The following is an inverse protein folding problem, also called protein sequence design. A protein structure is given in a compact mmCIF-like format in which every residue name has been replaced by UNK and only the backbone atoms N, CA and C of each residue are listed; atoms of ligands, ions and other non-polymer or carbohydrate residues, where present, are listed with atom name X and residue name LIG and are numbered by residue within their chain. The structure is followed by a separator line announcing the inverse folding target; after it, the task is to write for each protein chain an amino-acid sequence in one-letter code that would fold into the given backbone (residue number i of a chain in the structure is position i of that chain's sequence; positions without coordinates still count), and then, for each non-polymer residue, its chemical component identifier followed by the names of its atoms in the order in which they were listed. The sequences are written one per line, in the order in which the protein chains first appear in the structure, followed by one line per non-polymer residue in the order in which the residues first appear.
data_IF_875539023276
#
_entry.id   IF_875539023276
#
_cell.length_a   1.000
_cell.length_b   1.000
_cell.length_c   1.000
_cell.angle_alpha   90.00
_cell.angle_beta   90.00
_cell.angle_gamma   90.00
#
_symmetry.space_group_name_H-M   'P 1'
#
loop_
_entity.id
_entity.type
_entity.pdbx_description
1 polymer ?
#
# COMPACT_ATOMS: atom_id res chain seq x y z
N UNK A 1 34.66 -16.62 10.91
CA UNK A 1 33.98 -16.92 9.45
C UNK A 1 33.70 -15.88 8.44
N UNK A 2 34.18 -15.79 7.24
CA UNK A 2 33.32 -14.86 6.24
C UNK A 2 32.60 -15.15 5.09
N UNK A 3 31.38 -14.33 5.49
CA UNK A 3 29.99 -14.64 5.09
C UNK A 3 30.34 -14.13 3.92
N UNK A 4 29.86 -14.94 2.68
CA UNK A 4 30.00 -14.44 1.30
C UNK A 4 28.32 -13.90 0.69
N UNK A 5 29.17 -12.36 0.60
CA UNK A 5 27.62 -11.70 -0.02
C UNK A 5 27.17 -12.21 -1.51
N UNK A 6 25.82 -12.72 -1.84
CA UNK A 6 25.96 -13.21 -2.86
C UNK A 6 25.26 -12.06 -3.48
N UNK A 7 26.18 -11.44 -3.95
CA UNK A 7 25.19 -9.66 -5.03
C UNK A 7 24.36 -10.55 -6.25
N UNK A 8 23.26 -10.31 -6.32
CA UNK A 8 22.36 -11.17 -7.47
C UNK A 8 22.29 -9.79 -8.40
N UNK A 9 22.88 -10.19 -9.48
CA UNK A 9 23.07 -8.64 -10.78
C UNK A 9 21.74 -8.04 -10.96
N UNK A 10 21.57 -7.19 -10.76
CA UNK A 10 20.27 -6.36 -11.82
C UNK A 10 20.86 -6.07 -13.05
N UNK A 11 20.43 -6.87 -14.14
CA UNK A 11 20.68 -7.18 -15.59
C UNK A 11 20.09 -5.67 -16.22
N UNK A 12 20.81 -4.68 -16.90
CA UNK A 12 20.73 -3.56 -17.26
C UNK A 12 19.43 -4.42 -18.77
N UNK A 13 18.15 -3.62 -18.53
CA UNK A 13 17.28 -3.97 -19.83
C UNK A 13 18.09 -2.57 -21.28
N UNK A 14 18.40 -3.09 -21.96
CA UNK A 14 19.37 -2.83 -23.23
C UNK A 14 17.53 -2.11 -23.83
N UNK A 15 17.34 -0.94 -24.50
CA UNK A 15 15.99 -0.48 -25.22
C UNK A 15 16.59 -1.07 -26.75
N UNK A 16 15.63 -1.53 -27.29
CA UNK A 16 15.52 -1.94 -28.61
C UNK A 16 14.92 -1.07 -29.29
N UNK A 17 14.92 -0.14 -30.38
CA UNK A 17 14.44 0.93 -31.12
C UNK A 17 13.84 -0.29 -31.83
N UNK A 18 12.54 -0.34 -32.36
CA UNK A 18 11.93 -0.33 -33.74
C UNK A 18 11.05 0.43 -34.60
N UNK A 19 11.78 0.90 -35.74
CA UNK A 19 10.59 2.03 -36.20
C UNK A 19 9.32 0.65 -37.06
N UNK A 20 8.64 1.95 -37.73
CA UNK A 20 8.15 1.55 -39.02
C UNK A 20 7.22 2.30 -39.36
N UNK A 21 7.44 2.41 -40.27
CA UNK A 21 6.71 3.94 -41.08
C UNK A 21 5.27 3.36 -41.75
N UNK A 22 4.77 4.68 -41.75
CA UNK A 22 3.41 4.78 -43.03
C UNK A 22 2.69 4.06 -43.22
N UNK A 23 1.07 4.96 -43.87
CA UNK A 23 0.42 4.54 -45.46
C UNK A 23 -1.05 3.61 -44.71
N UNK A 24 -2.00 3.38 -45.03
CA UNK A 24 -2.60 4.57 -46.01
C UNK A 24 -3.91 5.00 -45.51
N UNK A 25 -4.04 6.23 -46.00
CA UNK A 25 -5.73 6.62 -45.94
C UNK A 25 -6.60 5.96 -47.12
N UNK A 26 -7.64 5.66 -46.78
CA UNK A 26 -8.61 4.88 -47.55
C UNK A 26 -10.37 5.45 -47.04
N UNK A 27 -10.71 5.69 -48.36
CA UNK A 27 -12.43 6.23 -48.71
C UNK A 27 -12.79 5.19 -48.08
N UNK A 28 -14.32 5.66 -47.75
CA UNK A 28 -16.27 6.32 -47.98
C UNK A 28 -17.01 4.46 -48.14
N UNK A 29 -17.69 4.63 -47.23
CA UNK A 29 -18.46 3.23 -47.23
C UNK A 29 -19.90 3.97 -46.52
N UNK A 30 -20.78 4.51 -46.88
CA UNK A 30 -21.70 5.01 -46.34
C UNK A 30 -22.81 3.58 -46.20
N UNK A 31 -22.49 2.68 -44.60
CA UNK A 31 -23.65 1.75 -43.91
C UNK A 31 -24.91 1.88 -43.20
N UNK A 32 -26.01 1.70 -43.76
CA UNK A 32 -26.81 2.46 -42.42
C UNK A 32 -26.94 1.46 -41.72
N UNK A 33 -27.06 2.23 -40.29
CA UNK A 33 -27.11 1.65 -39.04
C UNK A 33 -28.57 1.38 -38.56
N UNK A 34 -28.17 -0.02 -38.74
CA UNK A 34 -29.69 -0.70 -38.05
C UNK A 34 -29.75 -0.12 -36.48
N UNK A 35 -30.60 -0.02 -35.80
CA UNK A 35 -30.67 0.53 -34.20
C UNK A 35 -31.29 -1.07 -33.76
N UNK A 36 -30.74 -1.95 -33.16
CA UNK A 36 -30.83 -2.88 -32.19
C UNK A 36 -30.78 -2.31 -30.61
N UNK A 37 -31.57 -2.02 -30.15
CA UNK A 37 -31.48 -1.81 -28.96
C UNK A 37 -31.24 -2.83 -27.91
N UNK A 38 -30.27 -3.51 -27.90
CA UNK A 38 -30.37 -4.61 -26.85
C UNK A 38 -30.20 -3.76 -25.53
N UNK A 39 -31.77 -4.00 -24.89
CA UNK A 39 -31.55 -4.21 -23.48
C UNK A 39 -30.37 -4.88 -22.50
N UNK A 40 -29.33 -4.54 -22.34
CA UNK A 40 -28.32 -5.54 -21.26
C UNK A 40 -29.51 -5.63 -20.30
N UNK A 41 -29.80 -7.02 -20.00
CA UNK A 41 -29.85 -7.17 -19.15
C UNK A 41 -28.79 -7.29 -17.84
N UNK A 42 -28.98 -6.30 -16.99
CA UNK A 42 -28.65 -6.21 -15.49
C UNK A 42 -28.86 -7.72 -14.71
N UNK A 43 -27.71 -8.87 -15.20
CA UNK A 43 -27.52 -9.82 -14.36
C UNK A 43 -27.54 -9.20 -12.75
N UNK A 44 -28.27 -9.57 -11.93
CA UNK A 44 -28.71 -9.63 -10.35
C UNK A 44 -27.30 -9.43 -10.11
N UNK A 45 -25.96 -9.23 -9.54
CA UNK A 45 -25.21 -9.51 -8.77
C UNK A 45 -26.01 -9.99 -7.41
N UNK A 46 -25.92 -11.37 -7.07
CA UNK A 46 -25.96 -12.31 -5.59
C UNK A 46 -25.71 -11.21 -4.49
N UNK A 47 -26.68 -10.85 -4.24
CA UNK A 47 -26.72 -10.30 -2.97
C UNK A 47 -26.37 -10.92 -1.42
N UNK A 48 -26.18 -12.25 -1.66
CA UNK A 48 -26.13 -13.08 -0.89
C UNK A 48 -24.67 -13.68 -0.19
N UNK A 49 -23.61 -12.94 -1.08
CA UNK A 49 -22.38 -12.91 -0.07
C UNK A 49 -21.73 -11.99 0.65
N UNK A 50 -22.11 -12.03 1.52
CA UNK A 50 -21.83 -11.47 2.96
C UNK A 50 -20.57 -10.74 2.89
N UNK A 51 -20.07 -9.62 2.90
CA UNK A 51 -18.45 -9.22 2.37
C UNK A 51 -17.67 -9.41 3.51
N UNK A 52 -16.87 -10.37 3.59
CA UNK A 52 -16.17 -10.82 4.69
C UNK A 52 -15.34 -9.24 6.15
N UNK A 53 -15.04 -7.97 4.87
CA UNK A 53 -15.27 -6.95 5.64
C UNK A 53 -16.67 -6.42 6.77
N UNK A 54 -17.14 -6.79 6.31
CA UNK A 54 -18.59 -6.36 7.17
C UNK A 54 -18.72 -7.02 8.39
N UNK A 55 -17.42 -7.52 8.67
CA UNK A 55 -17.30 -8.06 10.18
C UNK A 55 -16.80 -7.03 11.06
N UNK A 56 -16.06 -5.93 10.30
CA UNK A 56 -15.62 -4.66 10.93
C UNK A 56 -16.27 -4.00 10.36
N UNK A 57 -18.03 -3.94 10.41
CA UNK A 57 -18.93 -3.30 10.73
C UNK A 57 -19.73 -3.62 12.14
N UNK A 58 -19.21 -4.54 13.07
CA UNK A 58 -19.87 -5.42 14.47
C UNK A 58 -21.63 -5.35 14.51
N UNK A 59 -21.99 -6.17 13.45
CA UNK A 59 -23.79 -5.95 12.96
C UNK A 59 -24.25 -4.84 13.25
N UNK A 60 -23.67 -3.95 12.46
CA UNK A 60 -24.66 -2.34 12.63
C UNK A 60 -24.43 -1.77 13.95
N UNK A 61 -23.58 -1.99 14.97
CA UNK A 61 -23.59 -1.53 16.04
C UNK A 61 -22.55 -0.06 16.08
N UNK A 62 -23.31 1.07 16.80
CA UNK A 62 -23.01 2.20 16.92
C UNK A 62 -21.79 2.40 17.12
N UNK A 63 -20.72 3.26 17.28
CA UNK A 63 -19.21 3.47 17.77
C UNK A 63 -19.77 3.92 19.17
N UNK A 64 -19.34 3.47 20.77
CA UNK A 64 -19.38 4.29 21.72
C UNK A 64 -18.17 5.46 22.29
N UNK A 65 -17.57 5.66 20.81
CA UNK A 65 -17.17 7.04 21.23
C UNK A 65 -16.80 7.70 19.84
N UNK A 66 -16.38 8.94 19.55
CA UNK A 66 -15.78 9.80 18.43
C UNK A 66 -15.14 8.83 17.61
N UNK A 67 -15.33 8.21 16.33
CA UNK A 67 -14.51 7.95 15.72
C UNK A 67 -13.72 8.54 14.90
N UNK A 68 -14.07 9.81 14.51
CA UNK A 68 -13.34 10.73 13.68
C UNK A 68 -12.53 11.56 14.52
N UNK A 69 -12.58 12.04 15.80
CA UNK A 69 -11.86 12.79 16.69
C UNK A 69 -10.68 11.48 16.94
N UNK A 70 -11.27 10.57 17.09
CA UNK A 70 -9.94 9.62 17.46
C UNK A 70 -9.11 9.06 16.45
N UNK A 71 -9.61 9.11 14.93
CA UNK A 71 -8.57 9.23 13.36
C UNK A 71 -8.12 10.24 13.68
N UNK A 72 -8.53 11.51 14.19
CA UNK A 72 -7.73 12.40 13.71
C UNK A 72 -6.21 12.72 15.30
N UNK A 73 -6.96 12.49 16.51
CA UNK A 73 -5.33 11.42 17.27
C UNK A 73 -4.53 10.89 16.95
N UNK A 74 -5.02 9.86 16.49
CA UNK A 74 -4.35 8.50 16.24
C UNK A 74 -3.23 9.40 14.81
N UNK A 75 -3.83 9.76 13.76
CA UNK A 75 -2.75 10.58 12.96
C UNK A 75 -2.15 11.88 13.24
N UNK A 76 -2.53 12.57 14.31
CA UNK A 76 -1.83 13.58 14.79
C UNK A 76 -0.50 12.86 15.78
N UNK A 77 -0.64 11.62 16.26
CA UNK A 77 0.50 11.18 16.89
C UNK A 77 1.94 11.35 16.05
N UNK A 78 2.75 12.04 16.83
CA UNK A 78 4.34 12.35 16.58
C UNK A 78 4.88 11.52 15.72
N UNK A 79 5.10 10.00 16.48
CA UNK A 79 5.47 8.86 15.63
C UNK A 79 4.86 8.48 14.73
N UNK A 80 3.61 9.07 14.27
CA UNK A 80 3.02 8.70 13.11
C UNK A 80 2.94 9.40 11.92
N UNK A 81 3.01 10.48 12.16
CA UNK A 81 3.61 11.91 11.23
C UNK A 81 5.30 11.63 11.18
N UNK A 82 6.22 11.32 12.15
CA UNK A 82 7.36 10.80 11.46
C UNK A 82 7.72 9.42 10.33
N UNK A 83 6.69 9.17 10.72
CA UNK A 83 6.24 7.44 9.75
C UNK A 83 7.50 6.51 11.10
N UNK A 84 8.05 6.70 11.77
CA UNK A 84 8.13 5.68 13.36
C UNK A 84 7.70 5.05 13.92
N UNK A 85 7.03 4.15 13.63
CA UNK A 85 6.19 2.92 13.95
C UNK A 85 6.10 2.42 15.36
N UNK A 86 7.63 2.27 15.42
CA UNK A 86 7.93 1.36 16.70
C UNK A 86 7.73 2.38 18.25
N UNK A 87 7.37 3.77 17.74
CA UNK A 87 7.57 4.82 18.80
C UNK A 87 5.69 5.12 19.10
N UNK A 88 5.23 4.56 18.11
CA UNK A 88 3.65 5.02 18.51
C UNK A 88 2.93 3.78 19.16
N UNK A 89 2.22 4.23 20.34
CA UNK A 89 2.22 3.66 21.40
C UNK A 89 1.17 2.49 21.26
N UNK A 90 1.50 1.44 21.93
CA UNK A 90 0.53 -0.22 21.11
C UNK A 90 -0.41 -0.49 21.75
N UNK A 91 -1.00 0.59 22.65
CA UNK A 91 -2.74 0.58 22.99
C UNK A 91 -3.05 1.27 22.08
N UNK A 92 -3.06 1.83 21.11
CA UNK A 92 -3.26 2.51 19.70
C UNK A 92 -4.31 1.17 19.02
N UNK A 93 -3.22 0.01 19.13
CA UNK A 93 -3.65 -0.91 17.81
C UNK A 93 -4.55 -2.25 18.76
N UNK A 94 -5.55 -2.66 18.03
CA UNK A 94 -6.04 -4.12 18.46
C UNK A 94 -4.74 -5.41 18.50
N UNK A 95 -5.06 -6.13 19.04
CA UNK A 95 -4.36 -7.62 18.99
C UNK A 95 -4.42 -7.93 17.53
N UNK A 96 -5.61 -7.84 17.07
CA UNK A 96 -5.88 -8.26 15.86
C UNK A 96 -5.93 -7.66 14.74
N UNK A 97 -4.61 -6.55 14.98
CA UNK A 97 -4.62 -5.57 14.09
C UNK A 97 -4.23 -6.35 12.71
N UNK A 98 -4.95 -5.60 11.27
CA UNK A 98 -4.13 -5.62 10.05
C UNK A 98 -3.59 -4.53 9.38
N UNK A 99 -2.82 -4.58 8.59
CA UNK A 99 -2.53 -3.47 7.22
C UNK A 99 -2.36 -4.63 6.34
N UNK A 100 -3.10 -3.63 5.21
CA UNK A 100 -3.04 -3.81 3.97
C UNK A 100 -2.94 -2.82 2.66
N UNK A 101 -1.72 -2.98 2.03
CA UNK A 101 -1.70 -1.99 0.96
C UNK A 101 -1.59 -2.64 -0.16
N UNK A 102 -1.45 -2.47 -1.76
CA UNK A 102 -1.58 -2.92 -2.77
C UNK A 102 -0.47 -4.03 -2.87
N UNK A 103 0.44 -4.00 -2.55
CA UNK A 103 2.10 -5.04 -2.60
C UNK A 103 2.69 -5.56 -1.73
N UNK A 104 1.74 -5.02 -0.59
CA UNK A 104 2.10 -5.39 1.24
C UNK A 104 0.75 -5.75 1.74
N UNK A 105 1.17 -6.92 2.85
CA UNK A 105 -0.02 -7.16 3.97
C UNK A 105 -0.78 -8.45 2.81
N UNK A 106 -1.47 -8.96 3.86
CA UNK A 106 -1.86 -8.96 5.44
C UNK A 106 -1.23 -9.06 6.05
N UNK A 107 -0.62 -7.79 7.15
CA UNK A 107 1.09 -8.07 8.00
C UNK A 107 0.02 -7.62 9.48
N UNK A 108 0.24 -8.34 10.63
CA UNK A 108 0.22 -8.02 11.91
C UNK A 108 1.11 -7.17 12.10
N UNK A 109 0.67 -5.85 13.40
CA UNK A 109 1.34 -4.95 13.65
C UNK A 109 2.72 -5.72 14.65
N UNK A 110 3.39 -6.44 14.83
CA UNK A 110 4.60 -6.36 15.29
C UNK A 110 5.59 -6.57 14.24
N UNK A 111 4.53 -7.68 12.98
CA UNK A 111 5.88 -7.94 11.98
C UNK A 111 6.42 -6.95 10.55
N UNK A 112 4.91 -5.49 11.14
CA UNK A 112 4.93 -4.12 10.29
C UNK A 112 5.74 -3.31 11.02
N UNK A 113 6.20 -3.62 12.46
CA UNK A 113 7.09 -2.13 13.03
C UNK A 113 8.37 -2.86 12.87
N UNK A 114 8.79 -4.95 12.87
CA UNK A 114 9.66 -5.03 12.31
C UNK A 114 10.31 -4.85 11.11
N UNK A 115 9.06 -4.70 9.95
CA UNK A 115 9.43 -4.29 9.09
C UNK A 115 9.96 -3.49 9.06
N UNK A 116 9.48 -2.27 8.98
CA UNK A 116 9.70 -0.64 8.92
C UNK A 116 10.88 -0.66 9.40
N UNK A 117 10.95 -1.19 10.51
CA UNK A 117 12.54 -1.22 11.69
C UNK A 117 13.74 -1.57 10.70
N UNK A 118 13.22 -2.94 9.72
CA UNK A 118 14.74 -3.43 9.14
C UNK A 118 15.01 -1.98 7.98
N UNK A 119 13.87 -1.59 7.67
CA UNK A 119 14.53 -0.64 6.16
C UNK A 119 15.21 0.61 7.12
N UNK A 120 15.14 1.00 8.19
CA UNK A 120 16.04 2.18 8.66
C UNK A 120 15.35 3.17 8.54
N UNK A 121 14.32 3.60 7.33
CA UNK A 121 13.65 4.58 6.90
C UNK A 121 13.90 6.05 7.39
N UNK A 122 13.70 6.20 8.85
CA UNK A 122 13.67 7.33 9.99
C UNK A 122 14.97 8.02 9.37
N UNK A 123 16.42 6.79 9.52
CA UNK A 123 17.37 7.55 9.58
C UNK A 123 18.27 7.77 7.42
N UNK A 124 17.46 7.33 6.90
CA UNK A 124 17.35 7.22 5.36
C UNK A 124 16.92 8.95 4.71
N UNK A 125 15.54 9.25 5.98
CA UNK A 125 14.92 10.20 5.93
C UNK A 125 14.83 10.72 6.92
N UNK A 126 15.27 11.61 7.73
CA UNK A 126 15.56 12.03 8.84
C UNK A 126 14.25 12.99 9.38
N UNK A 127 14.33 13.76 8.17
CA UNK A 127 13.00 14.81 7.84
C UNK A 127 11.49 14.41 7.61
N UNK A 128 11.52 13.01 6.95
CA UNK A 128 10.15 12.60 6.79
C UNK A 128 9.23 12.42 7.97
N UNK A 129 8.00 13.58 6.59
CA UNK A 129 7.10 13.69 7.38
C UNK A 129 5.69 13.52 7.29
N UNK A 130 4.76 13.14 7.33
CA UNK A 130 3.45 12.65 6.79
C UNK A 130 2.33 14.15 6.92
N UNK A 131 1.43 14.00 6.16
CA UNK A 131 0.69 15.20 6.62
C UNK A 131 -0.98 14.78 6.06
N UNK A 132 -1.73 13.93 7.19
CA UNK A 132 -2.73 13.37 7.27
C UNK A 132 -3.86 14.64 7.33
N UNK A 133 -4.98 14.70 6.18
CA UNK A 133 -6.13 15.70 6.15
C UNK A 133 -7.43 14.73 5.29
N UNK A 134 -8.54 15.69 5.58
CA UNK A 134 -9.29 15.22 4.32
C UNK A 134 -9.91 13.95 5.21
N UNK A 135 -10.07 13.69 6.32
CA UNK A 135 -10.61 12.91 7.00
C UNK A 135 -12.09 13.03 7.16
N UNK A 136 -12.81 11.97 6.61
CA UNK A 136 -14.37 11.56 7.09
C UNK A 136 -14.59 9.76 7.41
N UNK A 137 -16.11 9.89 7.99
CA UNK A 137 -16.61 9.09 8.27
C UNK A 137 -16.91 8.47 6.83
N UNK A 138 -16.77 6.80 7.21
CA UNK A 138 -17.08 6.17 6.10
C UNK A 138 -18.75 5.67 6.24
N UNK A 139 -19.37 6.31 5.21
CA UNK A 139 -20.86 6.03 4.96
C UNK A 139 -21.74 4.89 5.48
N UNK A 140 -20.71 3.41 4.89
CA UNK A 140 -20.99 2.14 5.18
C UNK A 140 -20.53 1.84 6.35
N UNK A 141 -19.28 1.95 6.89
CA UNK A 141 -18.76 1.42 8.57
C UNK A 141 -18.60 2.58 9.29
N UNK A 142 -19.56 2.75 10.08
CA UNK A 142 -19.60 4.02 11.32
C UNK A 142 -18.04 3.70 12.03
N UNK A 143 -17.61 2.76 11.66
CA UNK A 143 -16.12 2.67 12.75
C UNK A 143 -14.88 2.69 11.99
N UNK A 144 -15.06 3.03 11.05
CA UNK A 144 -13.79 3.45 9.75
C UNK A 144 -13.75 4.85 9.10
N UNK A 145 -13.02 5.64 9.11
CA UNK A 145 -12.18 6.62 9.01
C UNK A 145 -11.54 6.82 7.71
N UNK A 146 -11.94 7.30 6.75
CA UNK A 146 -10.94 7.58 5.18
C UNK A 146 -10.56 9.13 5.30
N UNK A 147 -9.50 8.98 5.04
CA UNK A 147 -8.48 10.33 4.90
C UNK A 147 -7.19 10.08 3.83
N UNK A 148 -6.62 11.39 3.43
CA UNK A 148 -5.71 11.58 2.19
C UNK A 148 -4.39 11.88 3.20
N UNK A 149 -3.28 11.52 2.51
CA UNK A 149 -1.67 11.68 3.40
C UNK A 149 -1.19 11.95 2.07
N UNK A 150 -0.08 13.20 2.53
CA UNK A 150 1.17 13.35 1.40
C UNK A 150 2.64 13.64 2.19
N UNK A 151 3.25 12.52 2.07
CA UNK A 151 4.53 12.19 2.32
C UNK A 151 5.61 13.29 1.87
N UNK A 152 6.38 13.84 2.54
CA UNK A 152 7.49 14.48 2.41
C UNK A 152 8.80 14.46 3.01
N UNK A 153 10.02 13.94 2.68
CA UNK A 153 11.47 13.70 3.13
C UNK A 153 12.40 13.73 2.23
N UNK A 154 14.09 14.02 2.70
CA UNK A 154 14.81 14.33 2.00
C UNK A 154 15.58 13.22 1.93
N UNK A 155 16.40 12.20 0.79
CA UNK A 155 17.32 11.27 1.61
C UNK A 155 18.44 11.59 2.10
N UNK A 156 18.52 12.23 2.82
CA UNK A 156 20.01 12.74 3.11
C UNK A 156 20.71 11.38 4.25
N UNK A 157 20.30 10.38 4.72
CA UNK A 157 21.07 9.46 5.15
C UNK A 157 21.43 8.02 4.33
N UNK A 158 21.67 7.65 4.63
CA UNK A 158 22.38 6.23 3.32
C UNK A 158 20.71 5.24 3.83
N UNK A 159 20.92 4.47 2.61
CA UNK A 159 19.79 3.61 2.77
C UNK A 159 20.24 1.81 3.00
N UNK A 160 20.92 2.24 4.32
CA UNK A 160 22.06 0.86 4.78
C UNK A 160 21.13 -0.80 4.14
N UNK A 161 20.00 -0.97 4.18
CA UNK A 161 19.59 -2.45 3.10
C UNK A 161 20.23 -2.39 2.30
N UNK A 162 20.39 -1.59 1.35
CA UNK A 162 20.79 -1.73 0.22
C UNK A 162 22.13 -1.05 -0.16
N UNK A 163 22.89 -0.29 1.10
CA UNK A 163 24.50 -0.07 0.91
C UNK A 163 24.68 1.48 -0.44
N UNK A 164 23.14 2.08 0.11
CA UNK A 164 23.54 2.70 -1.08
C UNK A 164 23.59 4.22 -0.25
N UNK A 165 24.19 5.19 -1.01
CA UNK A 165 24.85 6.38 -0.54
C UNK A 165 23.61 7.18 -0.71
N UNK A 166 23.09 8.76 0.42
CA UNK A 166 22.56 9.60 0.56
C UNK A 166 22.84 10.15 -0.98
N UNK A 167 21.24 10.08 -1.80
CA UNK A 167 21.11 11.13 -3.00
C UNK A 167 20.47 12.45 -2.62
N UNK A 168 20.66 13.17 -1.51
CA UNK A 168 20.02 13.96 -1.11
C UNK A 168 19.13 15.05 -1.54
N UNK A 169 18.35 13.98 -2.23
CA UNK A 169 16.57 13.98 -3.67
C UNK A 169 15.50 14.27 -2.01
N UNK A 170 14.70 15.06 -2.43
CA UNK A 170 13.07 15.65 -1.98
C UNK A 170 12.66 14.21 -2.40
N UNK A 171 12.11 13.83 -1.53
CA UNK A 171 10.09 12.72 -2.23
C UNK A 171 9.45 13.81 -1.87
N UNK A 172 8.58 13.76 -2.82
CA UNK A 172 7.39 14.41 -2.63
C UNK A 172 6.74 13.61 -3.25
N UNK A 173 6.03 12.76 -2.42
CA UNK A 173 5.07 11.76 -2.33
C UNK A 173 3.24 12.44 -3.64
N UNK A 174 2.59 11.63 -4.16
CA UNK A 174 1.43 11.92 -4.53
C UNK A 174 0.63 11.91 -3.54
N UNK A 175 -0.89 12.55 -3.84
CA UNK A 175 -2.03 12.45 -2.53
C UNK A 175 -2.23 10.63 -3.00
N UNK A 176 -2.12 10.63 -1.48
CA UNK A 176 -2.62 9.29 -1.50
C UNK A 176 -3.81 8.58 -0.05
N UNK A 177 -4.99 7.89 -0.82
CA UNK A 177 -5.77 7.52 0.34
C UNK A 177 -5.36 6.53 1.05
N UNK A 178 -6.00 6.85 2.40
CA UNK A 178 -5.85 5.93 3.10
C UNK A 178 -7.03 5.16 4.39
N UNK A 179 -7.57 4.77 4.89
CA UNK A 179 -8.27 4.52 6.23
C UNK A 179 -7.56 3.58 7.24
N UNK A 180 -8.45 3.69 8.45
CA UNK A 180 -8.45 3.34 9.73
C UNK A 180 -9.66 2.74 10.01
N UNK A 181 -9.89 1.50 10.84
CA UNK A 181 -10.39 1.26 11.09
C UNK A 181 -10.32 0.49 12.37
N UNK A 182 -11.93 1.15 13.89
CA UNK A 182 -11.15 0.86 15.05
C UNK A 182 -12.61 -0.08 15.43
N UNK A 183 -11.66 -1.22 16.21
CA UNK A 183 -12.65 -2.02 17.29
C UNK A 183 -13.66 -1.11 18.21
N UNK A 184 -14.76 -1.84 18.71
CA UNK A 184 -15.78 -1.43 19.44
C UNK A 184 -15.30 -0.94 20.96
N UNK A 185 -13.89 -1.16 21.06
CA UNK A 185 -12.65 -0.06 22.25
C UNK A 185 -12.06 0.83 21.98
N UNK A 186 -12.33 0.83 20.48
CA UNK A 186 -11.18 2.22 20.27
C UNK A 186 -10.14 2.18 19.62
N UNK A 187 -9.58 0.75 19.27
CA UNK A 187 -8.45 0.56 19.00
C UNK A 187 -8.30 0.41 17.81
N UNK A 188 -7.30 0.46 17.10
CA UNK A 188 -7.06 0.47 15.67
C UNK A 188 -6.78 -1.06 15.07
N UNK A 189 -8.10 -1.29 14.69
CA UNK A 189 -8.17 -3.27 14.24
C UNK A 189 -7.47 -3.39 12.87
N UNK A 190 -8.01 -2.12 11.62
CA UNK A 190 -7.55 -2.23 10.57
C UNK A 190 -6.84 -0.78 10.19
N UNK A 191 -6.01 -1.11 9.35
CA UNK A 191 -5.41 0.13 8.34
C UNK A 191 -4.98 -0.49 7.02
N UNK A 192 -5.57 0.50 5.72
CA UNK A 192 -5.08 0.36 4.39
C UNK A 192 -4.89 1.44 3.79
N UNK A 193 -3.68 1.40 2.67
CA UNK A 193 -3.33 2.42 1.82
C UNK A 193 -4.01 2.22 0.32
N UNK A 194 -3.81 2.73 -0.51
CA UNK A 194 -4.21 2.64 -1.63
C UNK A 194 -2.83 2.88 -2.78
N UNK A 195 -3.60 3.56 -4.15
CA UNK A 195 -2.39 3.90 -5.05
C UNK A 195 -2.29 5.55 -4.69
N UNK A 196 -1.67 6.46 -5.77
CA UNK A 196 -2.01 7.87 -5.71
C UNK A 196 -3.39 8.33 -6.31
N UNK A 197 -3.95 8.87 -6.00
CA UNK A 197 -5.40 9.83 -6.22
C UNK A 197 -4.91 10.22 -7.94
N UNK A 198 -3.78 11.08 -8.03
CA UNK A 198 -2.89 11.44 -9.33
C UNK A 198 -1.38 11.09 -9.27
N UNK A 199 -1.02 10.23 -10.32
CA UNK A 199 0.10 9.54 -10.40
C UNK A 199 0.75 10.47 -10.85
N UNK A 200 0.52 11.53 -11.30
CA UNK A 200 1.11 12.39 -12.12
C UNK A 200 1.88 13.85 -10.61
N UNK A 201 0.98 13.74 -9.89
CA UNK A 201 1.34 14.56 -8.60
C UNK A 201 2.71 14.80 -8.07
N UNK A 202 3.50 15.30 -7.21
CA UNK A 202 4.74 15.32 -6.90
C UNK A 202 6.04 14.77 -7.76
N UNK A 203 6.83 14.00 -7.03
CA UNK A 203 8.26 13.55 -8.30
C UNK A 203 8.77 12.02 -7.81
N UNK A 204 7.79 10.96 -7.21
CA UNK A 204 7.68 9.75 -7.32
C UNK A 204 7.71 8.97 -8.02
N UNK A 205 7.34 9.34 -9.49
CA UNK A 205 6.55 8.85 -10.46
C UNK A 205 5.33 7.93 -10.10
N UNK A 206 4.63 8.55 -9.31
CA UNK A 206 3.32 8.04 -8.84
C UNK A 206 3.19 7.03 -7.57
N UNK A 207 4.33 6.51 -7.24
CA UNK A 207 4.52 5.81 -5.91
C UNK A 207 4.25 6.14 -4.69
N UNK A 208 4.18 5.65 -4.02
CA UNK A 208 3.43 6.29 -2.55
C UNK A 208 3.89 5.48 -1.32
N UNK A 209 3.59 5.93 -0.22
CA UNK A 209 4.76 5.62 0.77
C UNK A 209 5.86 4.78 0.67
N UNK A 210 6.06 3.86 1.55
CA UNK A 210 7.91 3.62 1.33
C UNK A 210 8.36 3.36 -0.03
N UNK A 211 7.18 2.65 -1.03
CA UNK A 211 8.14 3.14 -2.39
C UNK A 211 8.31 4.02 -3.36
N UNK A 212 7.72 5.22 -3.05
CA UNK A 212 8.09 6.75 -3.17
C UNK A 212 9.33 7.16 -2.54
N UNK A 213 9.56 6.68 -1.29
CA UNK A 213 10.92 6.81 -0.54
C UNK A 213 11.81 6.44 -1.33
N UNK A 214 11.90 4.77 -1.59
CA UNK A 214 12.72 3.85 -2.82
C UNK A 214 13.13 4.33 -3.93
N UNK A 215 12.22 4.90 -4.29
CA UNK A 215 12.13 5.59 -6.01
C UNK A 215 13.43 7.02 -5.67
N UNK A 216 12.77 7.50 -4.63
CA UNK A 216 13.73 8.80 -4.14
C UNK A 216 15.67 8.83 -4.43
N UNK A 217 15.49 7.32 -3.91
CA UNK A 217 16.78 7.12 -2.96
C UNK A 217 17.34 5.94 -4.15
N UNK A 218 16.92 6.59 -5.20
CA UNK A 218 17.32 5.04 -6.45
C UNK A 218 16.99 4.14 -7.14
N UNK A 219 16.03 3.14 -5.93
CA UNK A 219 15.74 1.92 -6.69
C UNK A 219 14.30 2.26 -7.06
N UNK A 220 14.25 2.12 -8.25
CA UNK A 220 13.00 1.52 -8.86
C UNK A 220 12.59 0.30 -8.75
N UNK A 221 11.38 0.12 -7.79
CA UNK A 221 11.07 -1.00 -7.75
C UNK A 221 9.60 -0.93 -8.26
N UNK A 222 9.12 -1.89 -9.28
CA UNK A 222 7.66 -2.01 -9.39
C UNK A 222 6.84 -2.10 -8.47
N UNK A 223 5.76 -1.39 -7.97
CA UNK A 223 4.64 -1.93 -7.10
C UNK A 223 3.38 -2.40 -7.50
N UNK A 224 3.41 -2.55 -8.90
CA UNK A 224 1.87 -3.26 -9.34
C UNK A 224 1.73 -4.53 -8.84
N UNK A 225 0.40 -4.91 -8.84
CA UNK A 225 -0.63 -5.68 -8.15
C UNK A 225 -0.51 -6.93 -9.72
N UNK A 226 0.28 -8.20 -9.23
CA UNK A 226 0.03 -8.89 -10.15
C UNK A 226 1.66 -9.38 -11.19
N UNK A 227 2.76 -8.07 -10.61
CA UNK A 227 4.12 -8.15 -11.16
C UNK A 227 4.73 -9.49 -10.68
N UNK A 228 4.56 -10.51 -11.66
CA UNK A 228 5.47 -11.88 -11.27
C UNK A 228 6.56 -12.02 -10.81
N UNK A 229 7.67 -10.78 -11.14
CA UNK A 229 8.97 -10.57 -10.75
C UNK A 229 8.97 -10.26 -8.98
N UNK A 230 7.67 -9.39 -8.63
CA UNK A 230 7.57 -8.72 -7.57
C UNK A 230 7.60 -10.12 -6.65
N UNK A 231 6.10 -10.65 -7.16
CA UNK A 231 5.55 -11.73 -6.27
C UNK A 231 6.64 -12.72 -6.03
N UNK A 232 6.88 -13.26 -7.26
CA UNK A 232 8.61 -14.30 -6.66
C UNK A 232 9.73 -13.76 -5.84
N UNK A 233 9.69 -12.41 -5.93
CA UNK A 233 10.95 -11.85 -4.94
C UNK A 233 10.31 -11.87 -3.36
N UNK A 234 9.05 -11.88 -3.24
CA UNK A 234 8.52 -11.26 -1.71
C UNK A 234 8.25 -13.56 -1.16
N UNK A 235 7.61 -14.29 -1.92
CA UNK A 235 7.88 -15.55 -1.85
C UNK A 235 9.67 -16.23 -1.88
N UNK A 236 10.05 -16.09 -2.38
CA UNK A 236 11.59 -15.93 -2.27
C UNK A 236 12.33 -15.81 -0.66
N UNK A 237 12.07 -14.42 -0.56
CA UNK A 237 12.62 -13.46 0.45
C UNK A 237 11.58 -14.26 1.85
N UNK A 238 11.08 -14.70 1.19
CA UNK A 238 9.83 -15.67 2.46
C UNK A 238 10.08 -16.98 2.83
N UNK A 239 10.28 -17.43 1.47
CA UNK A 239 10.48 -19.17 1.85
C UNK A 239 12.44 -18.86 2.54
N UNK A 240 13.29 -18.08 2.30
CA UNK A 240 14.60 -18.43 2.67
C UNK A 240 15.22 -17.26 3.87
N UNK A 241 13.67 -17.18 4.17
CA UNK A 241 14.18 -15.80 5.19
C UNK A 241 15.70 -14.98 4.85
N UNK A 242 15.86 -14.56 4.20
CA UNK A 242 16.89 -13.81 3.46
C UNK A 242 16.60 -12.06 3.76
N UNK A 243 15.51 -11.69 4.00
CA UNK A 243 15.54 -10.09 4.82
C UNK A 243 14.63 -10.06 5.67
N UNK A 244 14.69 -9.63 6.87
CA UNK A 244 14.17 -9.33 8.01
C UNK A 244 12.77 -8.44 7.27
N UNK A 245 13.09 -7.50 6.31
CA UNK A 245 11.66 -6.93 6.06
C UNK A 245 10.44 -8.05 4.93
N UNK A 246 9.50 -8.33 6.30
CA UNK A 246 8.44 -9.37 5.20
C UNK A 246 7.29 -8.65 4.32
N UNK A 247 6.82 -9.15 3.62
CA UNK A 247 5.99 -7.75 2.86
C UNK A 247 4.30 -8.42 3.34
N UNK A 248 4.12 -9.41 4.50
CA UNK A 248 3.14 -10.15 5.14
C UNK A 248 3.68 -10.99 6.02
N UNK A 249 2.54 -10.90 7.08
CA UNK A 249 2.67 -12.11 8.10
C UNK A 249 2.52 -13.45 7.76
N UNK A 250 3.09 -14.55 8.73
CA UNK A 250 2.92 -15.80 8.60
C UNK A 250 1.51 -16.22 9.39
N UNK A 251 0.53 -17.00 8.17
CA UNK A 251 -1.02 -17.39 8.11
C UNK A 251 -1.25 -17.63 9.41
N UNK A 252 -0.46 -18.06 9.94
CA UNK A 252 -0.91 -18.75 11.78
C UNK A 252 -1.02 -17.21 12.76
N UNK A 253 -0.49 -16.10 12.13
CA UNK A 253 -0.30 -14.96 12.75
C UNK A 253 -1.06 -13.74 12.02
N UNK A 254 -1.73 -14.27 10.80
CA UNK A 254 -2.97 -12.97 10.94
C UNK A 254 -4.32 -13.60 11.32
N UNK A 255 -5.21 -12.68 11.89
CA UNK A 255 -6.13 -13.26 12.50
C UNK A 255 -7.15 -13.63 11.87
N UNK A 256 -7.63 -14.48 12.37
CA UNK A 256 -9.03 -15.59 11.98
C UNK A 256 -10.29 -14.54 11.32
N UNK A 257 -10.75 -13.33 11.57
CA UNK A 257 -11.25 -12.52 10.35
C UNK A 257 -11.09 -12.10 9.55
N UNK A 258 -9.41 -12.12 8.83
CA UNK A 258 -9.10 -11.86 7.52
C UNK A 258 -9.42 -12.73 7.07
N UNK A 259 -10.07 -13.10 6.13
CA UNK A 259 -10.62 -14.35 4.62
C UNK A 259 -9.83 -14.44 3.99
N UNK A 260 -9.43 -13.01 2.70
CA UNK A 260 -8.88 -12.92 1.77
C UNK A 260 -7.23 -13.76 1.71
N UNK A 261 -7.26 -14.60 1.21
CA UNK A 261 -6.18 -15.17 0.55
C UNK A 261 -5.08 -14.40 -0.45
N UNK A 262 -5.19 -13.18 -0.94
CA UNK A 262 -4.53 -12.38 -1.52
C UNK A 262 -3.16 -11.83 -0.62
N UNK A 263 -2.03 -11.89 -0.74
CA UNK A 263 -0.74 -11.75 -0.15
C UNK A 263 0.09 -11.02 -0.93
N UNK A 264 0.99 -9.94 -0.45
CA UNK A 264 1.64 -8.98 -1.15
C UNK A 264 1.18 -8.94 -2.43
N UNK A 265 1.72 -8.54 -3.67
CA UNK A 265 1.65 -8.10 -4.79
C UNK A 265 0.65 -9.19 -4.99
N UNK A 266 0.01 -10.38 -4.89
CA UNK A 266 -0.76 -11.33 -5.62
C UNK A 266 -2.15 -10.44 -6.27
N UNK A 267 -2.62 -10.91 -7.70
CA UNK A 267 -3.77 -9.93 -7.78
C UNK A 267 -5.10 -11.31 -7.63
N UNK A 268 -5.48 -11.86 -6.52
CA UNK A 268 -5.92 -12.66 -5.93
C UNK A 268 -7.00 -12.37 -5.02
N UNK A 269 -7.03 -10.88 -4.86
CA UNK A 269 -8.23 -10.07 -3.84
C UNK A 269 -9.25 -10.76 -3.92
N UNK A 270 -10.10 -11.62 -3.50
CA UNK A 270 -10.95 -12.15 -3.35
C UNK A 270 -11.53 -12.27 -1.83
#
# INVERSE_FOLDING_TARGET
MKGLAVLIPLLPILASGFGSQSTRIGTGGVGRLSIHRSVALFSSVDEDEENWLDYLKWGGQEPGFDVLERAKEFTSEPAFLAFRLRDIPEDYYSEDYVFRGPVVGPINRRDLVETNAAFLLNEAFPDLQRNPFGHCIDPENPFRVLYFDRWKGTNTGELKMFFLPPTNKKSISPVTPFSVTFAPDGKVIYETVTTAVDRFEGNTKGKVAVFGLLETAGIPLDNSIGNPLLIFSQKLNRFLGLMTAQTQSKAENVPSWWKSRAVGAEPNDR
#
